data_IF_561537454836
#
_entry.id   IF_561537454836
#
_cell.length_a   1.000
_cell.length_b   1.000
_cell.length_c   1.000
_cell.angle_alpha   90.00
_cell.angle_beta   90.00
_cell.angle_gamma   90.00
#
_symmetry.space_group_name_H-M   'P 1'
#
loop_
_entity.id
_entity.type
_entity.pdbx_description
1 polymer ?
#
# COMPACT_ATOMS: atom_id res chain seq x y z
N UNK A 1 -1.06 -14.04 -3.98
CA UNK A 1 -0.34 -12.84 -3.90
C UNK A 1 -1.09 -11.65 -4.31
N UNK A 2 -2.05 -11.57 -5.21
CA UNK A 2 -2.09 -10.10 -5.61
C UNK A 2 -3.70 -9.44 -4.39
N UNK A 3 -4.13 -10.66 -3.74
CA UNK A 3 -4.96 -10.07 -2.52
C UNK A 3 -4.37 -9.77 -1.40
N UNK A 4 -2.62 -10.33 -1.24
CA UNK A 4 -1.93 -10.06 -0.19
C UNK A 4 -1.06 -8.69 -0.21
N UNK A 5 -1.04 -8.84 -1.54
CA UNK A 5 -0.44 -7.09 -2.21
C UNK A 5 -1.75 -5.96 -1.79
N UNK A 6 -2.75 -6.23 -1.68
CA UNK A 6 -4.48 -5.05 -1.76
C UNK A 6 -4.02 -5.21 -0.41
N UNK A 7 -3.98 -6.32 0.58
CA UNK A 7 -3.81 -6.19 2.37
C UNK A 7 -3.13 -5.19 2.70
N UNK A 8 -1.66 -5.27 2.30
CA UNK A 8 -0.43 -4.52 2.86
C UNK A 8 -0.38 -3.13 2.52
N UNK A 9 -1.67 -3.32 1.48
CA UNK A 9 -1.78 -1.49 0.40
C UNK A 9 -2.78 -1.16 1.74
N UNK A 10 -3.51 -1.36 1.87
CA UNK A 10 -4.92 -1.30 3.03
C UNK A 10 -4.30 -0.89 4.59
N UNK A 11 -3.25 -1.87 4.53
CA UNK A 11 -2.95 -1.53 6.01
C UNK A 11 -1.75 -0.35 6.13
N UNK A 12 -1.18 -0.12 4.85
CA UNK A 12 -0.25 0.66 4.82
C UNK A 12 -0.96 2.23 4.83
N UNK A 13 -1.49 2.56 3.80
CA UNK A 13 -2.18 4.03 3.51
C UNK A 13 -3.29 4.12 4.66
N UNK A 14 -3.87 3.25 5.28
CA UNK A 14 -5.06 3.48 6.71
C UNK A 14 -4.45 3.21 7.79
N UNK A 15 -3.22 3.58 8.06
CA UNK A 15 -2.69 3.12 9.03
C UNK A 15 -2.24 4.31 10.01
N UNK A 16 -2.58 5.70 10.24
CA UNK A 16 -3.09 6.67 10.97
C UNK A 16 -4.86 6.30 11.65
N UNK A 17 -5.55 6.34 10.62
CA UNK A 17 -6.88 6.27 10.67
C UNK A 17 -7.30 4.72 11.54
N UNK A 18 -6.65 3.80 11.31
CA UNK A 18 -6.56 2.80 12.16
C UNK A 18 -6.45 2.89 13.96
N UNK A 19 -4.91 3.67 13.72
CA UNK A 19 -4.30 4.16 15.26
C UNK A 19 -5.14 4.71 15.73
N UNK A 20 -5.60 6.08 15.29
CA UNK A 20 -7.29 6.81 15.46
C UNK A 20 -7.82 5.80 16.12
N UNK A 21 -8.83 4.92 16.29
CA UNK A 21 -9.56 3.76 16.38
C UNK A 21 -9.11 2.98 17.25
N UNK A 22 -7.63 3.07 17.74
CA UNK A 22 -7.13 1.74 19.10
C UNK A 22 -6.88 0.80 18.15
N UNK A 23 -6.34 0.77 16.70
CA UNK A 23 -5.91 -0.55 16.07
C UNK A 23 -4.81 -0.34 15.56
N UNK A 24 -3.83 -1.71 15.54
CA UNK A 24 -2.81 -1.53 14.97
C UNK A 24 -2.85 -2.66 13.92
N UNK A 25 -2.41 -2.88 12.25
CA UNK A 25 -2.29 -4.30 11.46
C UNK A 25 -1.14 -4.15 11.36
N UNK A 26 0.28 -3.57 11.22
CA UNK A 26 1.64 -3.78 11.23
C UNK A 26 1.80 -4.91 12.07
N UNK A 27 3.03 -5.49 11.62
CA UNK A 27 3.59 -6.63 12.31
C UNK A 27 3.93 -6.46 13.33
N UNK A 28 4.12 -7.01 14.40
CA UNK A 28 4.90 -6.38 16.14
C UNK A 28 6.19 -6.80 15.46
N UNK A 29 6.74 -7.78 15.13
CA UNK A 29 7.97 -7.82 14.81
C UNK A 29 8.75 -7.09 14.26
N UNK A 30 8.32 -6.40 13.15
CA UNK A 30 9.06 -5.64 12.03
C UNK A 30 8.91 -4.05 12.50
N UNK A 31 7.86 -3.93 13.42
CA UNK A 31 7.29 -2.58 14.61
C UNK A 31 8.85 -2.36 15.14
N UNK A 32 9.23 -3.70 16.35
CA UNK A 32 10.03 -4.23 17.03
C UNK A 32 11.38 -3.30 16.54
N UNK A 33 11.35 -4.18 15.03
CA UNK A 33 12.78 -4.54 14.19
C UNK A 33 13.47 -2.39 13.91
N UNK A 34 12.12 -2.02 13.64
CA UNK A 34 12.41 -0.80 13.32
C UNK A 34 12.02 0.07 14.61
N UNK A 35 12.26 0.10 16.14
CA UNK A 35 12.08 0.29 16.73
C UNK A 35 11.08 1.43 16.72
N UNK A 36 9.87 0.99 16.55
CA UNK A 36 8.66 1.64 16.55
C UNK A 36 7.65 0.74 17.35
N UNK A 37 7.38 1.95 18.60
CA UNK A 37 6.08 1.03 19.34
C UNK A 37 4.71 1.97 18.99
N UNK A 38 4.00 0.72 19.51
CA UNK A 38 2.66 0.64 19.10
C UNK A 38 2.35 2.07 20.14
N UNK A 39 2.81 2.26 21.03
CA UNK A 39 2.06 3.38 22.42
C UNK A 39 2.68 4.75 21.14
N UNK A 40 3.57 4.74 20.44
CA UNK A 40 4.15 5.98 19.44
C UNK A 40 2.62 6.06 18.27
N UNK A 41 2.32 5.45 17.66
CA UNK A 41 1.64 5.28 16.81
C UNK A 41 0.03 5.58 17.33
N UNK A 42 -0.33 4.79 18.34
CA UNK A 42 -2.14 5.49 18.82
C UNK A 42 -1.43 7.22 19.31
N UNK A 43 -0.64 7.30 19.41
CA UNK A 43 -0.51 8.61 20.07
C UNK A 43 -0.11 9.98 18.99
N UNK A 44 0.25 8.99 17.63
CA UNK A 44 0.07 9.92 16.54
C UNK A 44 1.46 10.25 16.56
N UNK A 45 2.32 9.70 16.87
CA UNK A 45 3.98 10.45 17.08
C UNK A 45 4.98 9.77 16.07
N UNK A 46 5.00 10.28 15.27
CA UNK A 46 6.16 9.86 14.24
C UNK A 46 7.72 9.89 14.78
N UNK A 47 7.60 8.26 15.02
CA UNK A 47 9.29 8.28 15.22
C UNK A 47 10.27 8.10 14.33
N UNK A 48 11.74 8.55 14.52
CA UNK A 48 13.03 8.36 13.19
C UNK A 48 12.43 6.62 12.68
N UNK A 49 11.96 5.72 13.25
CA UNK A 49 11.84 4.40 12.82
C UNK A 49 10.82 4.20 12.29
N UNK A 50 9.84 5.11 11.82
CA UNK A 50 8.42 4.89 11.62
C UNK A 50 8.29 5.00 9.88
N UNK A 51 9.58 6.01 9.02
CA UNK A 51 9.55 6.08 7.61
C UNK A 51 10.28 4.62 7.25
N UNK A 52 11.28 4.29 7.56
CA UNK A 52 12.25 2.92 7.45
C UNK A 52 10.77 2.15 7.48
N UNK A 53 10.45 1.67 8.15
CA UNK A 53 9.21 1.27 8.63
C UNK A 53 8.04 0.28 7.45
N UNK A 54 7.55 2.20 7.33
CA UNK A 54 6.67 2.09 6.29
C UNK A 54 7.26 1.89 5.15
N UNK A 55 8.45 2.03 4.27
CA UNK A 55 9.53 2.05 3.43
C UNK A 55 9.48 0.44 3.00
N UNK A 56 9.61 -0.20 3.86
CA UNK A 56 9.82 -1.82 4.48
C UNK A 56 8.59 -2.51 3.85
N UNK A 57 7.67 -1.82 4.06
CA UNK A 57 5.76 -2.28 4.03
C UNK A 57 5.57 -2.20 2.62
N UNK A 58 5.70 -0.74 2.04
CA UNK A 58 5.68 -0.81 1.16
C UNK A 58 6.76 -1.30 -0.20
N UNK A 59 7.83 -1.72 0.23
CA UNK A 59 8.30 -2.71 -0.91
C UNK A 59 8.02 -3.80 -0.56
N UNK A 60 7.59 -4.58 0.19
CA UNK A 60 6.96 -6.01 0.30
C UNK A 60 5.58 -5.49 -0.23
N UNK A 61 4.68 -4.67 -0.03
CA UNK A 61 4.01 -4.82 -0.97
C UNK A 61 3.66 -5.22 -2.66
N UNK A 62 5.08 -4.53 -3.37
CA UNK A 62 5.38 -4.09 -4.69
C UNK A 62 6.26 -5.57 -4.98
N UNK A 63 6.29 -6.23 -4.01
CA UNK A 63 7.18 -7.30 -4.25
C UNK A 63 5.88 -9.11 -4.36
N UNK A 64 4.91 -8.65 -3.78
CA UNK A 64 3.36 -9.10 -3.80
C UNK A 64 2.75 -8.87 -5.16
N UNK A 65 2.72 -7.97 -5.98
CA UNK A 65 2.52 -7.00 -6.85
C UNK A 65 3.51 -7.99 -7.70
N UNK A 66 4.51 -7.86 -8.11
CA UNK A 66 5.43 -8.39 -9.02
C UNK A 66 5.04 -9.74 -9.11
N UNK A 67 5.31 -10.53 -8.04
CA UNK A 67 4.95 -11.89 -7.93
C UNK A 67 3.50 -12.45 -8.78
N UNK A 68 2.61 -11.58 -7.98
CA UNK A 68 1.43 -11.76 -8.95
C UNK A 68 1.17 -11.70 -10.11
N UNK A 69 1.79 -10.68 -10.96
CA UNK A 69 2.16 -10.24 -11.97
C UNK A 69 3.14 -11.23 -13.12
N UNK A 70 3.58 -11.71 -12.39
CA UNK A 70 5.19 -12.47 -13.16
C UNK A 70 4.08 -13.62 -13.46
N UNK A 71 3.17 -14.34 -12.44
CA UNK A 71 2.90 -16.08 -12.33
C UNK A 71 1.18 -15.69 -13.25
N UNK A 72 0.53 -14.45 -13.50
CA UNK A 72 -0.99 -14.28 -14.28
C UNK A 72 -0.40 -15.06 -16.00
N UNK A 73 -1.13 -15.92 -16.01
CA UNK A 73 -1.22 -16.15 -17.75
C UNK A 73 -1.86 -15.32 -18.56
N UNK A 74 -1.17 -15.58 -19.80
CA UNK A 74 -1.54 -14.26 -20.69
C UNK A 74 -2.94 -14.52 -21.03
N UNK A 75 -3.66 -15.93 -21.23
CA UNK A 75 -4.93 -16.29 -21.59
C UNK A 75 -6.35 -15.50 -20.76
N UNK A 76 -5.57 -15.67 -19.07
CA UNK A 76 -6.51 -14.94 -17.90
C UNK A 76 -6.36 -13.30 -17.88
N UNK A 77 -5.28 -12.79 -18.06
CA UNK A 77 -5.11 -11.10 -18.69
C UNK A 77 -6.53 -10.35 -18.58
N UNK A 78 -7.37 -10.89 -19.60
CA UNK A 78 -8.62 -10.29 -19.74
C UNK A 78 -9.73 -10.65 -19.07
N UNK A 79 -10.33 -11.73 -18.40
CA UNK A 79 -10.37 -12.25 -17.35
C UNK A 79 -10.50 -11.39 -16.01
N UNK A 80 -9.19 -10.79 -15.45
CA UNK A 80 -8.41 -10.42 -14.73
C UNK A 80 -8.25 -8.84 -14.74
N UNK A 81 -8.85 -8.70 -15.37
CA UNK A 81 -8.77 -6.90 -15.85
C UNK A 81 -8.95 -6.31 -14.88
N UNK A 82 -10.58 -6.20 -13.85
CA UNK A 82 -10.53 -5.47 -12.89
C UNK A 82 -9.39 -5.84 -11.38
N UNK A 83 -9.19 -6.86 -11.28
CA UNK A 83 -7.88 -6.50 -10.01
C UNK A 83 -6.62 -6.13 -10.92
N UNK A 84 -6.47 -6.02 -12.37
CA UNK A 84 -5.13 -5.49 -12.93
C UNK A 84 -5.41 -4.27 -12.73
N UNK A 85 -6.47 -3.37 -12.82
CA UNK A 85 -6.46 -1.99 -12.47
C UNK A 85 -6.69 -1.48 -11.59
N UNK A 86 -6.74 -2.17 -10.73
CA UNK A 86 -6.62 -2.02 -8.50
C UNK A 86 -5.71 -2.26 -8.57
N UNK A 87 -4.61 -3.13 -9.30
CA UNK A 87 -3.25 -3.60 -9.08
C UNK A 87 -2.42 -1.85 -9.63
N UNK A 88 -2.61 -1.47 -10.33
CA UNK A 88 -2.50 -0.35 -11.13
C UNK A 88 -2.69 0.79 -10.45
N UNK A 89 -3.83 1.24 -9.70
CA UNK A 89 -4.43 2.18 -9.00
C UNK A 89 -3.38 1.99 -7.27
N UNK A 90 -3.46 0.96 -6.77
CA UNK A 90 -2.81 0.73 -5.67
C UNK A 90 -0.96 1.02 -5.58
N UNK A 91 -0.64 0.12 -6.88
CA UNK A 91 0.80 0.88 -6.89
C UNK A 91 1.30 2.15 -7.08
N UNK A 92 -0.18 3.04 -7.95
CA UNK A 92 0.21 4.41 -7.86
C UNK A 92 0.16 5.18 -6.11
N UNK A 93 -0.61 4.69 -6.21
CA UNK A 93 -1.14 4.87 -4.30
C UNK A 93 0.33 5.14 -3.33
N UNK A 94 1.08 3.57 -3.31
CA UNK A 94 1.72 3.70 -2.90
C UNK A 94 3.48 4.66 -3.03
N UNK A 95 3.25 4.62 -4.44
CA UNK A 95 4.13 5.97 -5.26
C UNK A 95 4.01 7.02 -4.52
N UNK A 96 2.92 7.80 -4.27
CA UNK A 96 2.36 8.39 -3.71
C UNK A 96 2.63 9.11 -2.40
N UNK A 97 1.94 8.09 -1.48
CA UNK A 97 2.99 7.86 0.11
C UNK A 97 4.37 8.13 -0.09
N UNK A 98 5.04 7.14 -0.70
CA UNK A 98 6.49 6.93 -0.63
C UNK A 98 6.98 8.49 -1.08
N UNK A 99 6.23 9.52 -1.71
CA UNK A 99 6.78 10.66 -2.70
C UNK A 99 6.98 11.81 -1.15
N UNK A 100 5.41 11.56 -0.91
CA UNK A 100 5.27 12.27 0.50
C UNK A 100 5.96 12.24 1.27
N UNK A 101 7.06 11.31 1.26
CA UNK A 101 7.68 11.14 2.79
C UNK A 101 7.19 10.35 3.89
N UNK A 102 5.63 9.03 3.41
CA UNK A 102 5.49 8.36 4.44
C UNK A 102 4.38 9.05 5.34
N UNK A 103 3.88 10.40 5.36
CA UNK A 103 3.39 10.91 6.51
C UNK A 103 1.71 10.29 6.65
N UNK A 104 1.36 9.02 6.30
CA UNK A 104 0.10 8.60 6.30
C UNK A 104 -0.30 8.06 7.90
N UNK A 105 0.93 8.40 8.74
CA UNK A 105 0.43 8.86 10.30
C UNK A 105 -0.92 10.04 10.40
N UNK A 106 -0.75 11.04 9.67
CA UNK A 106 -1.06 12.18 9.52
C UNK A 106 -2.11 12.54 8.71
N UNK A 107 -2.10 11.99 7.97
CA UNK A 107 -2.64 11.93 6.70
C UNK A 107 -3.40 10.92 5.48
N UNK A 108 -4.30 11.35 5.06
CA UNK A 108 -5.25 10.45 4.28
C UNK A 108 -4.54 10.42 2.69
N UNK A 109 -3.99 9.31 1.58
CA UNK A 109 -3.58 9.47 0.75
C UNK A 109 -4.75 8.76 -0.18
N UNK A 110 -5.19 9.79 -1.39
CA UNK A 110 -5.84 9.13 -2.13
C UNK A 110 -5.46 9.65 -3.70
N UNK A 111 -5.85 8.49 -4.59
CA UNK A 111 -5.34 9.34 -6.36
C UNK A 111 -7.06 10.31 -6.39
N UNK A 112 -6.64 11.10 -7.28
CA UNK A 112 -7.69 11.68 -7.82
C UNK A 112 -8.62 11.09 -8.47
N UNK A 113 -9.79 11.51 -9.11
CA UNK A 113 -10.69 10.60 -9.64
C UNK A 113 -10.28 10.17 -11.28
N UNK A 114 -9.63 11.90 -11.89
CA UNK A 114 -9.17 11.60 -12.86
C UNK A 114 -7.84 10.70 -13.24
N UNK A 115 -7.24 10.38 -12.29
CA UNK A 115 -5.75 9.89 -12.46
C UNK A 115 -6.20 8.05 -12.20
N UNK A 116 -7.15 7.91 -11.01
CA UNK A 116 -8.08 6.62 -11.33
C UNK A 116 -8.16 6.24 -12.88
N UNK A 117 -9.34 7.06 -13.31
CA UNK A 117 -10.11 6.54 -14.27
C UNK A 117 -8.66 6.87 -15.62
N UNK A 118 -7.63 7.61 -15.73
CA UNK A 118 -6.88 7.46 -16.17
C UNK A 118 -5.77 5.62 -16.17
N UNK A 119 -5.55 5.87 -15.11
CA UNK A 119 -4.84 4.27 -15.04
C UNK A 119 -5.68 3.12 -15.36
N UNK A 120 -6.86 3.36 -15.11
CA UNK A 120 -7.91 2.14 -15.51
C UNK A 120 -8.17 2.18 -17.37
N UNK A 121 -8.10 3.10 -17.91
CA UNK A 121 -8.10 3.09 -18.99
C UNK A 121 -6.63 2.59 -19.41
N UNK A 122 -5.68 3.44 -19.19
CA UNK A 122 -4.20 3.07 -19.28
C UNK A 122 -4.20 0.99 -19.36
N UNK A 123 -4.77 0.72 -18.44
CA UNK A 123 -4.56 -0.58 -18.03
C UNK A 123 -5.36 -1.64 -18.54
N UNK A 124 -6.35 -1.20 -19.25
CA UNK A 124 -7.25 -2.07 -19.73
C UNK A 124 -6.98 -1.50 -21.69
N UNK A 125 -5.98 -0.55 -22.02
CA UNK A 125 -5.97 -0.91 -23.14
C UNK A 125 -4.47 -1.61 -23.24
N UNK A 126 -3.47 -1.90 -22.23
CA UNK A 126 -2.68 -2.99 -22.50
C UNK A 126 -3.08 -4.39 -22.30
N UNK A 127 -4.00 -4.82 -21.73
CA UNK A 127 -4.08 -6.52 -21.97
C UNK A 127 -5.70 -6.39 -22.59
#
# INVERSE_FOLDING_TARGET
DLGIAFQLTNIIRDVGEDAHRGRIYLPQDEMERFAVTSAELLQHRVGPGFKPLMAFQVQRARKFYDKAFAALPAVDRRSQRPGLIMAAIYRALLDEIEHDGFHVLDRRFSLTPLRKAWLAWKTSWNY
#
